data_IF_822986747152
#
_entry.id   IF_822986747152
#
_cell.length_a   1.000
_cell.length_b   1.000
_cell.length_c   1.000
_cell.angle_alpha   90.00
_cell.angle_beta   90.00
_cell.angle_gamma   90.00
#
_symmetry.space_group_name_H-M   'P 1'
#
loop_
_entity.id
_entity.type
_entity.pdbx_description
1 polymer ?
#
# COMPACT_ATOMS: atom_id res chain seq x y z
N UNK A 1 -2.07 -29.05 -3.41
CA UNK A 1 -2.84 -28.27 -2.66
C UNK A 1 -2.03 -27.28 -2.02
N UNK A 2 -1.91 -25.95 -2.77
CA UNK A 2 -1.23 -25.33 -2.33
C UNK A 2 -1.64 -23.85 -1.14
N UNK A 3 -1.86 -24.26 0.04
CA UNK A 3 -1.66 -23.63 1.41
C UNK A 3 -1.13 -21.99 1.21
N UNK A 4 -2.37 -21.01 0.41
CA UNK A 4 -2.30 -19.75 0.60
C UNK A 4 -1.53 -19.21 1.57
N UNK A 5 -0.04 -19.16 2.14
CA UNK A 5 0.70 -18.68 3.24
C UNK A 5 0.69 -17.33 2.74
N UNK A 6 -0.18 -16.78 4.13
CA UNK A 6 0.61 -15.06 3.98
C UNK A 6 1.87 -15.03 4.12
N UNK A 7 2.25 -14.56 3.06
CA UNK A 7 4.21 -14.03 3.50
C UNK A 7 4.51 -13.20 4.47
N UNK A 8 3.87 -11.89 4.95
CA UNK A 8 4.16 -11.56 6.39
C UNK A 8 4.23 -12.74 7.21
N UNK A 9 3.11 -13.42 7.48
CA UNK A 9 3.08 -13.79 9.23
C UNK A 9 4.54 -15.37 8.95
N UNK A 10 4.52 -16.01 7.63
CA UNK A 10 5.79 -16.84 7.61
C UNK A 10 7.16 -16.16 7.70
N UNK A 11 7.41 -14.73 6.69
CA UNK A 11 8.70 -14.33 6.93
C UNK A 11 9.30 -13.89 8.23
N UNK A 12 8.73 -13.51 9.55
CA UNK A 12 9.77 -13.95 10.47
C UNK A 12 9.38 -15.31 11.56
N UNK A 13 8.34 -15.83 10.77
CA UNK A 13 8.54 -17.50 11.70
C UNK A 13 9.74 -18.19 11.06
N UNK A 14 10.63 -17.78 10.16
CA UNK A 14 11.48 -18.82 9.77
C UNK A 14 11.68 -19.87 8.86
N UNK A 15 10.14 -19.98 8.31
CA UNK A 15 9.37 -21.37 7.46
C UNK A 15 10.10 -20.50 6.03
N UNK A 16 9.97 -19.72 5.39
CA UNK A 16 10.34 -18.92 4.19
C UNK A 16 11.53 -18.50 3.98
N UNK A 17 12.24 -18.55 2.51
CA UNK A 17 13.24 -18.11 2.30
C UNK A 17 13.50 -16.26 3.15
N UNK A 18 14.87 -16.15 3.16
CA UNK A 18 15.45 -15.05 4.01
C UNK A 18 14.84 -13.64 2.82
N UNK A 19 14.75 -12.40 3.80
CA UNK A 19 14.17 -11.25 2.49
C UNK A 19 15.04 -10.40 1.82
N UNK A 20 16.52 -10.50 1.34
CA UNK A 20 17.45 -10.73 0.43
C UNK A 20 17.23 -12.21 -0.67
N UNK A 21 17.17 -12.67 -0.43
CA UNK A 21 16.39 -13.99 -1.22
C UNK A 21 15.48 -13.37 -2.52
N UNK A 22 14.23 -12.53 -1.59
CA UNK A 22 13.11 -12.74 -1.94
C UNK A 22 12.95 -11.28 -2.61
N UNK A 23 13.99 -10.06 -2.56
CA UNK A 23 14.05 -9.21 -2.63
C UNK A 23 14.89 -8.87 -3.89
N UNK A 24 16.28 -9.99 -4.08
CA UNK A 24 16.89 -9.78 -4.92
C UNK A 24 15.60 -11.29 -6.44
N UNK A 25 14.92 -12.11 -6.17
CA UNK A 25 14.30 -12.80 -6.90
C UNK A 25 13.40 -11.80 -7.80
N UNK A 26 12.61 -10.45 -6.88
CA UNK A 26 11.68 -9.46 -7.54
C UNK A 26 12.31 -8.70 -8.35
N UNK A 27 13.71 -8.31 -7.74
CA UNK A 27 14.49 -7.97 -8.71
C UNK A 27 14.62 -8.25 -9.87
N UNK A 28 14.92 -9.52 -10.12
CA UNK A 28 15.14 -9.96 -11.55
C UNK A 28 13.73 -9.70 -12.14
N UNK A 29 12.61 -10.74 -11.45
CA UNK A 29 11.54 -10.56 -12.28
C UNK A 29 11.34 -9.24 -12.70
N UNK A 30 11.46 -8.14 -12.22
CA UNK A 30 11.21 -7.00 -13.11
C UNK A 30 12.29 -6.40 -13.93
N UNK A 31 13.27 -6.95 -14.42
CA UNK A 31 14.25 -7.19 -15.09
C UNK A 31 13.98 -7.49 -16.20
N UNK A 32 13.60 -8.57 -16.09
CA UNK A 32 12.68 -9.96 -17.08
C UNK A 32 11.35 -9.12 -17.91
N UNK A 33 10.43 -8.92 -16.58
CA UNK A 33 9.19 -8.42 -17.42
C UNK A 33 9.44 -6.54 -18.27
N UNK A 34 10.32 -6.11 -17.83
CA UNK A 34 10.89 -4.79 -18.47
C UNK A 34 11.42 -4.85 -19.70
N UNK A 35 12.62 -5.76 -19.65
CA UNK A 35 12.97 -6.55 -20.69
C UNK A 35 12.09 -6.72 -21.99
N UNK A 36 10.84 -7.73 -21.60
CA UNK A 36 10.09 -8.21 -22.58
C UNK A 36 9.32 -7.04 -23.17
N UNK A 37 8.89 -6.33 -21.93
CA UNK A 37 7.98 -5.24 -22.95
C UNK A 37 8.46 -4.24 -23.37
N UNK A 38 9.81 -3.26 -23.11
CA UNK A 38 10.33 -2.34 -23.05
C UNK A 38 11.72 -2.22 -23.63
N UNK A 39 12.53 -3.74 -23.96
CA UNK A 39 13.74 -3.78 -24.33
C UNK A 39 14.56 -2.66 -23.67
N UNK A 40 14.18 -2.31 -22.51
CA UNK A 40 15.34 -1.85 -21.64
C UNK A 40 16.96 -2.33 -21.15
N UNK A 41 17.93 -1.63 -21.00
CA UNK A 41 18.74 -2.16 -20.62
C UNK A 41 18.91 -2.36 -19.19
N UNK A 42 18.93 -3.21 -18.24
CA UNK A 42 18.73 -3.88 -17.05
C UNK A 42 19.28 -2.74 -16.29
N UNK A 43 20.51 -2.46 -16.64
CA UNK A 43 21.22 -1.37 -15.52
C UNK A 43 20.47 0.34 -15.20
N UNK A 44 19.45 0.39 -16.46
CA UNK A 44 18.44 1.68 -16.36
C UNK A 44 17.29 1.27 -15.38
N UNK A 45 16.94 -0.06 -15.98
CA UNK A 45 15.88 -0.36 -15.23
C UNK A 45 16.21 -0.12 -13.31
N UNK A 46 17.12 -0.84 -13.23
CA UNK A 46 17.73 -0.70 -11.86
C UNK A 46 17.80 0.18 -10.97
N UNK A 47 18.06 1.40 -11.89
CA UNK A 47 18.35 2.90 -11.38
C UNK A 47 17.32 3.63 -11.63
N UNK A 48 16.39 3.46 -12.55
CA UNK A 48 15.32 4.34 -13.05
C UNK A 48 14.21 3.95 -12.18
N UNK A 49 13.86 2.63 -12.46
CA UNK A 49 12.69 1.96 -11.70
C UNK A 49 12.75 1.55 -10.27
N UNK A 50 13.72 0.75 -9.68
CA UNK A 50 14.08 -0.43 -8.55
C UNK A 50 14.72 0.90 -7.56
N UNK A 51 16.07 1.23 -7.81
CA UNK A 51 16.78 2.29 -6.72
C UNK A 51 16.01 3.44 -6.59
N UNK A 52 15.02 4.07 -7.40
CA UNK A 52 14.37 5.04 -6.96
C UNK A 52 12.88 4.95 -6.04
N UNK A 53 12.22 3.57 -6.39
CA UNK A 53 11.13 3.16 -5.66
C UNK A 53 11.56 2.93 -4.27
N UNK A 54 12.65 2.25 -4.02
CA UNK A 54 13.52 1.48 -2.67
C UNK A 54 13.55 2.94 -1.98
N UNK A 55 14.25 3.81 -2.54
CA UNK A 55 14.28 5.30 -1.50
C UNK A 55 13.21 5.88 -1.31
N UNK A 56 12.62 6.21 -2.08
CA UNK A 56 11.14 6.66 -1.71
C UNK A 56 10.19 5.93 -0.54
N UNK A 57 10.54 4.25 -0.72
CA UNK A 57 10.06 3.84 0.29
C UNK A 57 10.58 3.48 1.70
N UNK A 58 12.04 4.03 1.82
CA UNK A 58 12.89 4.13 3.13
C UNK A 58 12.63 5.49 3.19
N UNK A 59 11.80 6.73 2.68
CA UNK A 59 12.02 7.88 3.23
C UNK A 59 10.39 7.80 3.49
N UNK A 60 9.34 7.32 3.07
CA UNK A 60 8.00 7.22 3.82
C UNK A 60 8.23 6.34 5.22
N UNK A 61 8.36 5.31 4.86
CA UNK A 61 8.70 4.43 6.29
C UNK A 61 9.36 5.13 7.43
N UNK A 62 10.60 6.63 6.94
CA UNK A 62 10.70 6.96 8.32
C UNK A 62 10.53 8.29 8.43
N UNK A 63 9.26 8.67 7.79
CA UNK A 63 9.01 10.13 8.01
C UNK A 63 7.25 9.92 8.15
N UNK A 64 6.74 8.42 8.04
CA UNK A 64 5.35 8.46 8.02
C UNK A 64 4.57 8.34 9.54
N UNK A 65 5.13 7.87 10.35
CA UNK A 65 4.85 8.20 11.95
C UNK A 65 4.90 9.68 12.58
N UNK A 66 5.54 10.57 11.83
CA UNK A 66 5.69 11.48 12.26
C UNK A 66 4.66 12.49 11.44
N UNK A 67 4.13 12.04 10.24
CA UNK A 67 3.62 12.30 9.48
C UNK A 67 1.81 12.22 10.12
N UNK A 68 1.17 11.32 10.37
CA UNK A 68 0.24 10.66 10.92
C UNK A 68 0.30 11.24 12.28
N UNK A 69 0.89 11.70 13.08
CA UNK A 69 0.78 12.62 14.11
C UNK A 69 0.38 14.05 14.28
N UNK A 70 -0.91 13.56 15.07
CA UNK A 70 -1.79 14.87 15.55
C UNK A 70 -1.26 16.81 15.78
N UNK A 71 -1.49 17.33 14.94
CA UNK A 71 -0.76 18.62 14.90
C UNK A 71 -1.81 19.64 15.62
N UNK A 72 -1.17 20.48 16.51
CA UNK A 72 -1.43 21.53 17.51
C UNK A 72 -1.72 22.44 17.06
N UNK A 73 -2.61 23.20 16.99
CA UNK A 73 -2.93 24.52 15.90
C UNK A 73 -2.51 25.67 17.46
N UNK A 74 -1.96 26.53 17.36
CA UNK A 74 -1.62 27.77 17.65
C UNK A 74 -3.21 28.59 18.17
N UNK A 75 -4.09 28.32 19.63
CA UNK A 75 -4.81 28.96 19.72
C UNK A 75 -4.81 30.59 19.95
N UNK A 76 -6.02 30.86 19.76
CA UNK A 76 -6.31 32.14 19.75
C UNK A 76 -6.47 32.63 21.33
N UNK A 77 -6.28 33.47 22.13
CA UNK A 77 -6.64 33.99 23.43
C UNK A 77 -7.60 33.73 24.09
N UNK A 78 -8.70 34.16 23.43
CA UNK A 78 -10.53 33.54 23.64
C UNK A 78 -10.34 31.68 23.49
N UNK A 79 -9.69 31.15 23.23
CA UNK A 79 -9.78 29.34 22.90
C UNK A 79 -8.78 28.60 23.89
N UNK A 80 -8.75 29.25 24.63
CA UNK A 80 -7.04 29.09 25.34
C UNK A 80 -7.54 27.49 26.36
N UNK A 81 -8.71 27.82 26.89
CA UNK A 81 -9.25 26.51 27.74
C UNK A 81 -9.85 25.53 27.01
N UNK A 82 -9.60 25.41 25.41
CA UNK A 82 -10.18 24.13 24.37
C UNK A 82 -8.80 23.83 24.34
N UNK A 83 -8.74 22.27 23.66
CA UNK A 83 -8.02 21.87 22.92
C UNK A 83 -8.62 21.44 21.46
N UNK A 84 -7.52 21.88 20.83
CA UNK A 84 -7.49 22.28 19.57
C UNK A 84 -6.49 21.32 18.40
N UNK A 85 -6.44 20.36 17.89
CA UNK A 85 -5.57 19.69 16.90
C UNK A 85 -6.06 19.42 15.60
N UNK A 86 -5.51 19.27 14.64
CA UNK A 86 -5.32 18.43 13.43
C UNK A 86 -5.19 17.20 13.18
N UNK A 87 -6.29 15.97 13.22
CA UNK A 87 -5.52 14.75 12.91
C UNK A 87 -6.12 14.22 11.56
N UNK A 88 -5.23 13.22 11.21
CA UNK A 88 -5.26 13.12 9.57
C UNK A 88 -5.65 12.20 9.26
N UNK A 89 -7.45 11.94 8.80
CA UNK A 89 -7.78 10.68 8.67
C UNK A 89 -7.22 10.25 7.03
N UNK A 90 -7.74 8.92 6.64
CA UNK A 90 -7.74 8.08 5.34
C UNK A 90 -9.11 8.93 4.28
N UNK A 91 -8.86 8.91 3.21
CA UNK A 91 -9.74 9.90 2.30
C UNK A 91 -10.91 8.84 1.91
N UNK A 92 -10.76 7.45 2.10
CA UNK A 92 -11.45 6.50 1.85
C UNK A 92 -10.50 5.52 0.45
N UNK A 93 -11.31 5.57 -0.91
CA UNK A 93 -10.45 4.34 -1.80
C UNK A 93 -9.83 5.75 -3.30
N UNK A 94 -8.68 5.27 -3.18
CA UNK A 94 -8.08 5.82 -4.47
C UNK A 94 -7.79 4.96 -5.70
N UNK A 95 -8.13 5.51 -6.84
CA UNK A 95 -7.35 5.04 -7.99
C UNK A 95 -6.54 5.38 -8.60
N UNK A 96 -5.22 4.75 -8.69
CA UNK A 96 -3.68 4.59 -9.10
C UNK A 96 -3.94 4.47 -10.42
N UNK A 97 -3.62 5.23 -11.83
CA UNK A 97 -3.37 4.45 -13.03
C UNK A 97 -1.73 4.48 -13.51
N UNK A 98 -1.12 3.80 -13.74
CA UNK A 98 0.46 3.69 -13.73
C UNK A 98 0.59 3.75 -15.55
N UNK A 99 1.46 4.32 -15.90
CA UNK A 99 1.50 5.01 -17.06
C UNK A 99 2.76 3.40 -18.00
N UNK A 100 2.61 3.42 -19.22
CA UNK A 100 4.14 2.23 -19.41
C UNK A 100 5.52 2.73 -19.49
N UNK A 101 6.17 3.79 -19.10
CA UNK A 101 7.29 4.43 -19.60
C UNK A 101 8.25 4.07 -18.01
N UNK A 102 7.07 3.87 -17.32
CA UNK A 102 7.78 3.69 -15.93
C UNK A 102 7.11 3.08 -15.39
N UNK A 103 6.63 1.75 -15.28
CA UNK A 103 5.17 1.28 -14.91
C UNK A 103 5.94 0.99 -13.66
N UNK A 104 6.98 0.22 -13.00
CA UNK A 104 7.04 -0.02 -11.42
C UNK A 104 7.08 1.66 -11.03
N UNK A 105 8.03 2.54 -11.43
CA UNK A 105 8.15 3.76 -10.41
C UNK A 105 6.72 4.37 -9.97
N UNK A 106 6.29 5.09 -11.40
CA UNK A 106 4.77 5.78 -11.27
C UNK A 106 3.88 4.58 -11.08
N UNK A 107 4.14 3.23 -10.94
CA UNK A 107 3.12 2.92 -10.03
C UNK A 107 2.68 2.29 -8.44
N UNK A 108 4.16 2.76 -8.30
CA UNK A 108 4.69 1.86 -6.88
C UNK A 108 4.85 3.37 -5.56
N UNK A 109 5.03 4.14 -6.51
CA UNK A 109 5.81 5.33 -5.60
C UNK A 109 4.32 6.30 -4.96
N UNK A 110 2.91 6.37 -6.00
CA UNK A 110 1.76 7.04 -5.58
C UNK A 110 0.76 5.47 -4.68
N UNK A 111 1.57 4.34 -4.70
CA UNK A 111 0.78 3.75 -4.01
C UNK A 111 1.06 3.32 -2.64
N UNK A 112 2.79 3.46 -2.39
CA UNK A 112 3.23 4.06 -1.05
C UNK A 112 2.73 5.53 -0.36
N UNK A 113 2.65 6.33 -1.31
CA UNK A 113 2.28 7.39 -0.22
C UNK A 113 0.43 7.45 -0.45
N UNK A 114 -0.06 6.88 -1.18
CA UNK A 114 -1.69 6.99 -1.46
C UNK A 114 -2.14 5.62 -0.11
N UNK A 115 -1.07 4.58 0.57
CA UNK A 115 -1.44 3.31 0.92
C UNK A 115 -1.06 3.83 2.42
N UNK A 116 -1.44 4.94 3.25
CA UNK A 116 -1.36 5.93 4.37
C UNK A 116 -3.26 5.31 4.74
N UNK A 117 -3.37 4.35 4.55
CA UNK A 117 -5.11 4.17 5.15
C UNK A 117 -6.54 3.75 4.43
N UNK A 118 -5.91 4.30 2.65
CA UNK A 118 -6.49 4.08 2.12
C UNK A 118 -6.79 2.69 1.35
N UNK A 119 -8.15 2.73 0.69
CA UNK A 119 -7.77 1.30 -0.06
C UNK A 119 -7.31 1.91 -1.35
N UNK A 120 -6.29 0.89 -2.31
CA UNK A 120 -6.01 1.37 -2.78
C UNK A 120 -6.53 0.47 -4.13
N UNK A 121 -6.83 1.15 -5.65
CA UNK A 121 -7.36 0.59 -6.91
C UNK A 121 -5.90 0.73 -7.68
N UNK A 122 -5.09 -0.74 -8.27
CA UNK A 122 -4.20 0.03 -9.22
C UNK A 122 -4.54 -0.90 -10.36
N UNK A 123 -4.50 0.55 -11.73
CA UNK A 123 -5.00 0.09 -13.00
C UNK A 123 -3.13 0.37 -13.80
N UNK A 124 -2.97 -0.49 -14.00
CA UNK A 124 -1.14 -0.24 -14.64
C UNK A 124 -1.64 -0.03 -16.39
N UNK A 125 -0.87 -0.18 -17.08
CA UNK A 125 -0.81 0.18 -18.68
C UNK A 125 -0.73 -1.01 -19.41
N UNK A 126 -1.72 -1.35 -20.00
CA UNK A 126 -2.30 -2.20 -21.55
C UNK A 126 -0.93 -2.57 -22.10
N UNK A 127 -0.41 -1.90 -22.30
CA UNK A 127 0.79 -1.60 -23.10
C UNK A 127 1.79 -2.53 -22.66
N UNK A 128 2.04 -2.50 -20.89
CA UNK A 128 3.29 -3.41 -20.53
C UNK A 128 2.67 -4.64 -19.61
N UNK A 129 1.86 -5.57 -20.50
CA UNK A 129 1.21 -6.57 -19.93
C UNK A 129 2.18 -7.83 -19.15
N UNK A 130 3.27 -7.89 -19.68
CA UNK A 130 4.45 -8.62 -18.62
C UNK A 130 4.56 -8.39 -17.18
N UNK A 131 4.77 -6.95 -17.06
CA UNK A 131 4.97 -5.65 -16.06
C UNK A 131 3.57 -5.63 -15.16
N UNK A 132 2.00 -5.93 -16.28
CA UNK A 132 0.65 -5.84 -15.21
C UNK A 132 0.87 -6.92 -14.73
N UNK A 133 1.57 -8.17 -15.12
CA UNK A 133 1.41 -9.42 -14.72
C UNK A 133 1.97 -9.55 -13.14
N UNK A 134 3.20 -9.27 -13.45
CA UNK A 134 3.75 -9.18 -12.23
C UNK A 134 3.92 -8.62 -11.12
N UNK A 135 2.90 -7.31 -11.00
CA UNK A 135 2.30 -6.60 -10.19
C UNK A 135 1.50 -7.14 -9.12
N UNK A 136 0.16 -7.89 -10.67
CA UNK A 136 -0.96 -8.77 -9.69
C UNK A 136 -0.64 -9.76 -9.04
N UNK A 137 0.55 -10.63 -9.44
CA UNK A 137 1.07 -11.75 -8.55
C UNK A 137 1.54 -11.21 -7.50
N UNK A 138 2.80 -10.38 -7.63
CA UNK A 138 3.40 -10.19 -6.45
C UNK A 138 2.39 -9.36 -5.52
N UNK A 139 2.00 -8.12 -5.90
CA UNK A 139 0.81 -7.94 -4.53
C UNK A 139 0.01 -8.60 -4.08
N UNK A 140 -0.58 -9.90 -4.66
CA UNK A 140 -1.10 -10.71 -4.06
C UNK A 140 -0.70 -11.57 -3.27
N UNK A 141 0.51 -11.95 -3.33
CA UNK A 141 1.50 -12.36 -2.63
C UNK A 141 1.69 -12.03 -1.54
N UNK A 142 2.24 -10.62 -1.88
CA UNK A 142 2.83 -9.51 0.05
C UNK A 142 2.01 -8.97 0.45
N UNK A 143 1.13 -8.94 0.13
CA UNK A 143 -0.42 -7.92 0.64
C UNK A 143 -1.34 -8.76 1.20
N UNK A 144 -1.64 -8.66 2.59
CA UNK A 144 -2.68 -9.58 2.94
C UNK A 144 -3.93 -8.85 2.28
N UNK A 145 -4.96 -10.49 1.97
CA UNK A 145 -6.33 -9.61 1.72
C UNK A 145 -6.57 -8.87 2.69
N UNK A 146 -6.98 -7.73 2.73
CA UNK A 146 -7.51 -7.45 4.16
C UNK A 146 -9.22 -7.48 3.76
N UNK A 147 -9.49 -8.27 5.09
CA UNK A 147 -11.18 -9.13 4.65
C UNK A 147 -11.30 -9.63 5.82
N UNK A 148 -10.46 -10.36 6.69
CA UNK A 148 -10.66 -11.41 7.58
C UNK A 148 -9.38 -11.39 8.80
N UNK A 149 -9.28 -10.04 9.31
CA UNK A 149 -8.83 -10.14 10.64
C UNK A 149 -10.37 -9.64 11.43
N UNK A 150 -10.96 -10.37 12.25
CA UNK A 150 -12.07 -9.60 13.75
C UNK A 150 -10.96 -8.94 14.03
N UNK A 151 -11.41 -7.67 14.27
CA UNK A 151 -10.56 -6.17 15.26
C UNK A 151 -10.85 -7.52 16.46
N UNK A 152 -9.93 -7.75 16.91
CA UNK A 152 -10.35 -8.04 18.43
C UNK A 152 -10.61 -7.11 19.53
N UNK A 153 -11.04 -6.79 19.95
CA UNK A 153 -11.76 -5.93 20.65
C UNK A 153 -11.13 -4.86 21.67
N UNK A 154 -9.81 -5.00 21.94
CA UNK A 154 -8.60 -4.91 22.71
C UNK A 154 -7.58 -3.51 22.61
N UNK A 155 -7.46 -2.98 21.20
CA UNK A 155 -7.11 -2.07 20.68
C UNK A 155 -7.95 -1.04 20.89
N UNK A 156 -9.05 -0.85 21.46
CA UNK A 156 -9.97 -0.11 21.60
C UNK A 156 -9.66 1.10 22.79
N UNK A 157 -8.75 0.90 23.37
CA UNK A 157 -8.58 1.72 24.95
C UNK A 157 -8.25 2.71 24.97
N UNK A 158 -7.33 2.87 23.61
CA UNK A 158 -7.14 4.74 24.23
C UNK A 158 -8.34 5.78 22.85
N UNK A 159 -9.24 5.82 23.52
CA UNK A 159 -10.24 6.93 23.80
C UNK A 159 -10.00 7.70 22.39
N UNK A 160 -10.36 7.24 21.46
CA UNK A 160 -10.27 8.10 20.02
C UNK A 160 -11.36 7.78 19.13
N UNK A 161 -12.14 7.21 19.36
CA UNK A 161 -13.35 6.28 18.24
C UNK A 161 -13.97 6.21 18.78
N UNK A 162 -14.92 7.06 19.89
CA UNK A 162 -16.41 7.20 19.88
C UNK A 162 -16.64 8.11 18.66
N UNK A 163 -17.64 7.39 17.64
CA UNK A 163 -18.46 7.98 16.70
C UNK A 163 -19.42 8.23 17.56
N UNK A 164 -20.50 9.22 17.20
CA UNK A 164 -21.87 9.64 17.69
C UNK A 164 -22.98 8.66 17.35
N UNK A 165 -23.35 7.83 18.08
CA UNK A 165 -24.54 6.81 18.38
C UNK A 165 -25.79 7.74 17.14
N UNK A 166 -25.74 6.99 15.85
CA UNK A 166 -26.71 7.28 15.09
C UNK A 166 -27.36 5.82 14.38
N UNK A 167 -28.62 5.95 14.97
CA UNK A 167 -28.94 4.52 15.24
C UNK A 167 -29.37 4.25 13.30
N UNK A 168 -30.06 3.05 12.99
CA UNK A 168 -30.35 2.25 11.81
C UNK A 168 -30.24 2.41 10.58
N UNK A 169 -29.61 1.66 9.59
CA UNK A 169 -29.96 1.38 8.45
C UNK A 169 -29.48 0.35 7.98
N UNK A 170 -30.43 -0.92 8.23
CA UNK A 170 -29.74 -2.19 7.04
C UNK A 170 -28.76 -2.68 6.45
N UNK A 171 -28.97 -4.01 6.55
CA UNK A 171 -27.71 -4.86 6.03
C UNK A 171 -27.63 -4.60 4.47
N UNK A 172 -26.13 -5.00 4.25
CA UNK A 172 -26.11 -4.64 2.33
C UNK A 172 -24.67 -5.16 2.57
N UNK A 173 -24.06 -6.21 2.15
CA UNK A 173 -23.14 -6.90 2.08
C UNK A 173 -22.33 -6.37 0.98
N UNK A 174 -20.54 -5.33 1.39
CA UNK A 174 -20.19 -5.10 -0.09
C UNK A 174 -18.62 -6.11 0.13
N UNK A 175 -17.84 -6.98 -0.48
CA UNK A 175 -17.21 -7.33 -0.10
C UNK A 175 -16.13 -6.34 -0.74
N UNK A 176 -15.08 -6.11 0.09
CA UNK A 176 -13.70 -5.32 -0.28
C UNK A 176 -12.91 -6.64 -1.77
N UNK A 177 -13.24 -6.36 -2.54
CA UNK A 177 -12.80 -7.03 -4.03
C UNK A 177 -11.69 -6.50 -4.33
N UNK A 178 -10.24 -6.66 -4.60
CA UNK A 178 -9.17 -5.68 -5.16
C UNK A 178 -9.51 -6.19 -6.43
N UNK A 179 -10.56 -5.94 -7.31
CA UNK A 179 -10.94 -6.45 -8.00
C UNK A 179 -9.85 -5.87 -9.79
N UNK A 180 -8.46 -6.72 -9.56
CA UNK A 180 -7.62 -6.38 -11.04
C UNK A 180 -8.45 -6.50 -12.08
N UNK A 181 -9.56 -5.72 -12.90
CA UNK A 181 -10.46 -5.66 -14.02
C UNK A 181 -9.43 -4.91 -15.42
N UNK A 182 -8.84 -5.72 -16.39
CA UNK A 182 -8.78 -5.73 -17.29
C UNK A 182 -10.13 -4.41 -18.04
N UNK A 183 -10.20 -3.45 -18.77
CA UNK A 183 -11.05 -3.44 -19.52
C UNK A 183 -10.73 -3.29 -20.57
#
# INVERSE_FOLDING_TARGET
MVRNICLWAAWPSGRTRPLEYHTAQLEQDILEATALDMHKPSFEVKLSEISICRRELNHMLNNLGAWMKDENEDKNWAMQLDSAFICKDPYGVVLIIGPWNYPIYLLLVPLIGGGDGNCVVLKPSEISRNMERLVAEALLSYLNKVGKQPLSGQDCDDGCCQAPDTGDAGAGGQEPLLHIRHL
#
